data_IF_208981849242
#
_entry.id   IF_208981849242
#
_cell.length_a   1.000
_cell.length_b   1.000
_cell.length_c   1.000
_cell.angle_alpha   90.00
_cell.angle_beta   90.00
_cell.angle_gamma   90.00
#
_symmetry.space_group_name_H-M   'P 1'
#
loop_
_entity.id
_entity.type
_entity.pdbx_description
1 polymer ?
#
# COMPACT_ATOMS: atom_id res chain seq x y z
N UNK A 1 33.35 13.47 -6.24
CA UNK A 1 32.92 14.86 -6.91
C UNK A 1 31.79 13.85 -8.00
N UNK A 2 31.24 13.78 -8.18
CA UNK A 2 30.18 13.30 -9.32
C UNK A 2 29.19 13.98 -10.03
N UNK A 3 29.43 15.32 -9.99
CA UNK A 3 28.09 16.32 -10.16
C UNK A 3 27.79 16.30 -11.89
N UNK A 4 27.00 15.05 -12.12
CA UNK A 4 26.43 14.87 -12.97
C UNK A 4 24.99 16.33 -13.48
N UNK A 5 25.26 17.43 -12.62
CA UNK A 5 24.27 18.49 -12.33
C UNK A 5 25.16 19.73 -11.78
N UNK A 6 24.54 21.05 -12.20
CA UNK A 6 25.20 21.95 -11.77
C UNK A 6 24.67 22.75 -10.39
N UNK A 7 23.45 22.45 -9.55
CA UNK A 7 22.77 23.30 -8.64
C UNK A 7 22.78 22.29 -7.91
N UNK A 8 22.26 20.77 -7.98
CA UNK A 8 22.39 19.88 -6.71
C UNK A 8 23.46 18.76 -6.56
N UNK A 9 23.02 18.39 -5.56
CA UNK A 9 23.97 17.27 -5.12
C UNK A 9 23.28 16.16 -5.33
N UNK A 10 23.94 15.03 -5.91
CA UNK A 10 23.26 13.48 -5.75
C UNK A 10 22.87 13.36 -4.09
N UNK A 11 21.56 12.70 -4.30
CA UNK A 11 20.48 12.06 -3.35
C UNK A 11 19.50 13.39 -3.11
N UNK A 12 19.73 14.60 -3.16
CA UNK A 12 18.88 16.02 -3.05
C UNK A 12 17.37 15.40 -3.74
N UNK A 13 16.49 16.06 -2.80
CA UNK A 13 15.16 16.13 -3.58
C UNK A 13 14.92 17.42 -4.26
N UNK A 14 14.13 17.04 -5.11
CA UNK A 14 13.98 18.02 -6.23
C UNK A 14 12.14 18.70 -6.73
N UNK A 15 12.20 19.61 -6.08
CA UNK A 15 10.65 20.44 -6.00
C UNK A 15 10.18 20.64 -7.94
N UNK A 16 8.77 20.57 -8.13
CA UNK A 16 8.56 20.64 -9.53
C UNK A 16 8.52 21.33 -10.47
N UNK A 17 8.78 22.71 -9.99
CA UNK A 17 9.22 23.41 -10.52
C UNK A 17 10.67 24.29 -10.78
N UNK A 18 11.50 23.61 -10.27
CA UNK A 18 12.81 23.09 -10.24
C UNK A 18 13.31 22.86 -11.93
N UNK A 19 14.38 23.63 -12.35
CA UNK A 19 15.20 23.28 -13.56
C UNK A 19 16.47 22.43 -12.95
N UNK A 20 16.75 21.18 -13.72
CA UNK A 20 17.75 20.34 -13.83
C UNK A 20 19.02 21.35 -14.61
N UNK A 21 20.04 21.54 -14.58
CA UNK A 21 20.89 21.66 -15.65
C UNK A 21 22.07 20.73 -15.60
N UNK A 22 21.84 19.21 -16.36
CA UNK A 22 23.08 18.35 -16.73
C UNK A 22 24.27 19.31 -17.18
N UNK A 23 25.10 18.84 -16.41
CA UNK A 23 26.53 19.15 -17.38
C UNK A 23 27.03 18.35 -18.76
N UNK A 24 27.30 19.19 -19.40
CA UNK A 24 28.35 18.21 -20.86
C UNK A 24 27.22 17.22 -21.64
N UNK A 25 25.65 18.26 -21.83
CA UNK A 25 24.94 17.17 -22.64
C UNK A 25 24.20 15.70 -22.26
N UNK A 26 25.16 15.39 -21.13
CA UNK A 26 24.37 14.02 -20.67
C UNK A 26 23.43 13.75 -19.82
N UNK A 27 22.79 12.97 -19.33
CA UNK A 27 21.82 12.28 -18.57
C UNK A 27 22.10 12.19 -17.10
N UNK A 28 20.87 12.37 -15.72
CA UNK A 28 20.97 11.67 -14.25
C UNK A 28 19.65 10.86 -14.25
N UNK A 29 20.39 9.93 -13.51
CA UNK A 29 19.07 9.26 -13.30
C UNK A 29 18.12 9.35 -11.69
N UNK A 30 16.71 9.56 -12.22
CA UNK A 30 15.95 10.52 -11.02
C UNK A 30 14.43 9.33 -11.07
N UNK A 31 14.07 9.43 -9.90
CA UNK A 31 13.27 8.78 -9.10
C UNK A 31 11.94 9.65 -8.77
N UNK A 32 11.19 9.65 -10.29
CA UNK A 32 9.67 10.39 -10.28
C UNK A 32 8.72 9.92 -8.86
N UNK A 33 8.69 9.81 -8.07
CA UNK A 33 7.84 9.88 -7.00
C UNK A 33 6.17 9.61 -7.63
N UNK A 34 5.77 10.85 -8.45
CA UNK A 34 4.69 10.24 -8.99
C UNK A 34 4.12 8.95 -9.80
N UNK A 35 5.36 8.44 -10.10
CA UNK A 35 5.30 7.25 -11.24
C UNK A 35 5.94 5.87 -10.80
N UNK A 36 6.65 6.25 -9.51
CA UNK A 36 7.75 5.65 -8.94
C UNK A 36 9.07 4.79 -10.17
N UNK A 37 8.85 5.56 -11.28
CA UNK A 37 9.91 5.05 -12.19
C UNK A 37 11.10 5.99 -11.87
N UNK A 38 12.20 5.67 -12.41
CA UNK A 38 13.98 5.83 -12.39
C UNK A 38 13.80 6.41 -13.80
N UNK A 39 14.12 7.47 -14.19
CA UNK A 39 13.96 8.15 -15.69
C UNK A 39 15.48 8.44 -15.29
N UNK A 40 15.59 8.80 -17.30
CA UNK A 40 16.84 9.52 -17.49
C UNK A 40 16.43 10.67 -17.77
N UNK A 41 16.53 11.70 -17.12
CA UNK A 41 17.03 13.13 -17.49
C UNK A 41 18.08 13.98 -18.11
N UNK A 42 17.56 14.94 -19.53
CA UNK A 42 18.22 15.71 -19.71
C UNK A 42 18.25 17.26 -18.97
N UNK A 43 18.56 18.27 -19.03
CA UNK A 43 18.56 19.73 -18.67
C UNK A 43 16.90 19.89 -19.15
N UNK A 44 16.49 20.26 -18.48
CA UNK A 44 15.00 20.81 -18.34
C UNK A 44 14.08 21.28 -17.27
N UNK A 45 12.75 21.80 -17.41
CA UNK A 45 11.87 21.67 -15.83
C UNK A 45 11.86 20.37 -15.44
N UNK A 46 11.78 19.80 -14.13
CA UNK A 46 10.99 18.32 -13.85
C UNK A 46 9.67 17.73 -13.87
N UNK A 47 8.99 19.17 -13.98
CA UNK A 47 7.38 18.35 -13.94
C UNK A 47 7.09 18.23 -15.51
N UNK A 48 8.04 18.62 -16.39
CA UNK A 48 7.87 17.88 -17.98
C UNK A 48 8.23 16.70 -18.15
N UNK A 49 8.87 16.16 -16.93
CA UNK A 49 9.85 15.36 -16.88
C UNK A 49 9.29 14.19 -16.26
N UNK A 50 8.63 14.27 -14.74
CA UNK A 50 7.87 13.89 -14.24
C UNK A 50 6.56 14.08 -13.83
N UNK A 51 5.87 14.20 -15.24
CA UNK A 51 4.29 14.44 -14.88
C UNK A 51 3.43 13.93 -13.91
N UNK A 52 2.46 14.83 -13.01
CA UNK A 52 1.84 13.98 -12.32
C UNK A 52 0.61 13.61 -13.17
N UNK A 53 1.05 11.78 -12.58
CA UNK A 53 0.14 11.41 -12.97
C UNK A 53 -1.22 11.61 -12.27
N UNK A 54 -2.16 12.25 -13.43
CA UNK A 54 -3.83 12.34 -13.14
C UNK A 54 -4.16 11.08 -12.24
N UNK A 55 -4.29 11.17 -10.51
CA UNK A 55 -4.74 10.36 -9.91
C UNK A 55 -6.51 10.04 -10.39
N UNK A 56 -6.35 8.95 -10.90
CA UNK A 56 -7.72 8.51 -11.87
C UNK A 56 -8.46 8.88 -10.50
N UNK A 57 -9.78 9.53 -10.79
CA UNK A 57 -10.12 10.32 -10.16
C UNK A 57 -10.81 8.66 -8.90
N UNK A 58 -10.34 9.23 -7.75
CA UNK A 58 -10.96 8.17 -6.85
C UNK A 58 -12.37 8.00 -6.86
N UNK A 59 -12.88 7.11 -7.47
CA UNK A 59 -14.72 7.65 -7.65
C UNK A 59 -15.34 8.08 -6.72
N UNK A 60 -14.24 7.39 -5.35
CA UNK A 60 -15.00 7.76 -4.62
C UNK A 60 -14.23 8.93 -2.85
N UNK A 61 -14.70 9.85 -3.12
CA UNK A 61 -13.85 10.93 -2.26
C UNK A 61 -15.24 12.01 -1.86
N UNK A 62 -15.08 12.89 -1.14
CA UNK A 62 -16.05 13.79 -0.57
C UNK A 62 -16.90 14.73 -1.53
N UNK A 63 -16.36 14.90 -2.85
CA UNK A 63 -16.76 15.80 -3.64
C UNK A 63 -17.91 14.59 -4.39
N UNK A 64 -17.37 13.45 -4.21
CA UNK A 64 -18.14 11.97 -5.25
C UNK A 64 -18.30 11.12 -4.55
N UNK A 65 -19.25 11.20 -4.27
CA UNK A 65 -19.97 9.59 -3.27
C UNK A 65 -20.66 8.36 -3.64
N UNK A 66 -20.76 8.89 -5.30
CA UNK A 66 -21.80 7.76 -6.20
C UNK A 66 -20.93 6.16 -6.25
N UNK A 67 -21.24 5.55 -5.52
CA UNK A 67 -20.70 4.27 -5.84
C UNK A 67 -19.85 3.72 -4.59
N UNK A 68 -19.28 4.74 -3.55
CA UNK A 68 -18.72 4.97 -2.49
C UNK A 68 -19.19 3.36 -1.93
N UNK A 69 -18.07 2.87 -1.51
CA UNK A 69 -18.94 1.42 -0.61
C UNK A 69 -17.19 1.35 -0.20
N UNK A 70 -17.45 0.77 1.22
CA UNK A 70 -15.86 0.35 2.00
C UNK A 70 -15.59 -1.05 2.01
N UNK A 71 -14.83 -1.12 0.71
CA UNK A 71 -15.13 -3.05 0.83
C UNK A 71 -13.99 -3.81 1.96
N UNK A 72 -13.11 -2.75 2.89
CA UNK A 72 -12.06 -3.49 3.75
C UNK A 72 -12.71 -3.06 5.40
N UNK A 73 -12.52 -3.73 6.19
CA UNK A 73 -12.57 -3.11 7.73
C UNK A 73 -13.90 -3.07 8.16
N UNK A 74 -14.89 -4.13 7.84
CA UNK A 74 -16.22 -4.35 8.60
C UNK A 74 -16.27 -4.24 10.07
N UNK A 75 -17.24 -3.38 10.78
CA UNK A 75 -17.26 -3.96 12.10
C UNK A 75 -17.44 -5.13 12.47
N UNK A 76 -16.78 -5.06 13.60
CA UNK A 76 -17.31 -6.49 14.45
C UNK A 76 -18.59 -7.19 14.23
N UNK A 77 -19.52 -6.73 13.98
CA UNK A 77 -20.81 -7.19 14.09
C UNK A 77 -20.98 -7.35 12.32
N UNK A 78 -20.13 -7.51 11.57
CA UNK A 78 -20.97 -7.97 10.61
C UNK A 78 -20.81 -9.65 10.34
N UNK A 79 -21.83 -10.08 9.80
CA UNK A 79 -22.30 -11.38 9.26
C UNK A 79 -21.32 -11.80 8.34
N UNK A 80 -21.09 -10.96 7.70
CA UNK A 80 -19.84 -11.78 6.55
C UNK A 80 -18.07 -11.61 6.85
N UNK A 81 -17.19 -12.30 6.70
CA UNK A 81 -15.79 -12.31 6.79
C UNK A 81 -15.37 -10.86 6.15
N UNK A 82 -14.47 -10.18 6.46
CA UNK A 82 -13.99 -9.49 5.61
C UNK A 82 -12.14 -9.67 5.76
N UNK A 83 -12.19 -9.75 4.47
CA UNK A 83 -10.78 -10.00 3.97
C UNK A 83 -9.95 -8.72 4.43
N UNK A 84 -8.91 -8.95 4.90
CA UNK A 84 -8.09 -7.50 5.55
C UNK A 84 -6.84 -7.30 4.83
N UNK A 85 -6.04 -8.87 4.68
CA UNK A 85 -4.82 -9.22 4.28
C UNK A 85 -5.20 -10.26 2.95
N UNK A 86 -4.76 -10.15 1.90
CA UNK A 86 -3.94 -8.81 1.45
C UNK A 86 -4.17 -7.84 1.32
N UNK A 87 -3.77 -6.73 1.41
CA UNK A 87 -4.03 -5.29 1.23
C UNK A 87 -4.70 -4.56 -0.05
N UNK A 88 -3.76 -5.48 -1.31
CA UNK A 88 -4.21 -5.03 -2.67
C UNK A 88 -4.91 -5.99 -3.55
N UNK A 89 -4.84 -6.36 -4.38
CA UNK A 89 -5.19 -6.86 -5.40
C UNK A 89 -3.45 -7.66 -6.30
N UNK A 90 -2.26 -6.59 -6.32
CA UNK A 90 -1.14 -6.81 -6.56
C UNK A 90 0.08 -7.10 -5.30
N UNK A 91 0.88 -7.96 -5.50
CA UNK A 91 2.08 -8.91 -4.43
C UNK A 91 2.86 -8.76 -5.33
N UNK A 92 4.42 -8.95 -4.71
CA UNK A 92 5.55 -9.65 -4.88
C UNK A 92 5.17 -10.72 -3.77
N UNK A 93 5.08 -11.18 -3.22
CA UNK A 93 4.84 -12.47 -1.85
C UNK A 93 4.02 -13.25 -2.93
N UNK A 94 4.69 -14.63 -3.04
CA UNK A 94 3.58 -16.00 -3.90
C UNK A 94 2.97 -16.43 -2.90
N UNK A 95 3.19 -16.12 -1.35
CA UNK A 95 2.79 -16.77 -0.04
C UNK A 95 2.32 -15.80 0.70
N UNK A 96 1.14 -14.90 0.48
CA UNK A 96 0.77 -13.85 1.31
C UNK A 96 -0.20 -14.56 2.32
N UNK A 97 0.20 -14.14 3.21
CA UNK A 97 -0.45 -14.10 4.38
C UNK A 97 -2.07 -13.55 4.59
N UNK A 98 -3.13 -14.75 5.00
CA UNK A 98 -4.33 -14.38 4.70
C UNK A 98 -4.73 -14.09 6.06
N UNK A 99 -5.56 -12.53 6.38
CA UNK A 99 -6.41 -11.99 7.25
C UNK A 99 -7.75 -11.79 7.01
N UNK A 100 -8.85 -11.64 7.85
CA UNK A 100 -9.98 -11.37 8.02
C UNK A 100 -10.72 -10.86 9.21
N UNK A 101 -11.42 -10.36 9.39
CA UNK A 101 -12.31 -10.08 10.35
C UNK A 101 -13.04 -11.32 10.95
N UNK A 102 -13.22 -11.37 12.62
CA UNK A 102 -14.33 -12.22 13.21
C UNK A 102 -15.54 -11.88 12.74
N UNK A 103 -16.56 -13.28 12.48
CA UNK A 103 -17.68 -13.16 12.38
C UNK A 103 -18.72 -13.63 13.29
N UNK A 104 -19.90 -12.99 13.66
CA UNK A 104 -20.71 -13.29 14.82
C UNK A 104 -21.23 -14.93 14.72
N UNK A 105 -21.07 -15.68 15.62
CA UNK A 105 -21.36 -17.18 15.60
C UNK A 105 -20.67 -17.84 15.12
N UNK A 106 -19.77 -17.38 14.11
CA UNK A 106 -18.61 -18.53 13.17
C UNK A 106 -17.68 -19.47 14.25
N UNK A 107 -17.72 -20.73 14.18
CA UNK A 107 -17.14 -21.79 14.91
C UNK A 107 -15.50 -21.84 14.19
N UNK A 108 -15.82 -21.99 13.02
CA UNK A 108 -14.37 -22.34 12.46
C UNK A 108 -14.63 -21.82 11.21
N UNK A 109 -13.61 -21.30 9.77
CA UNK A 109 -12.99 -20.65 8.66
C UNK A 109 -12.81 -21.92 7.93
N UNK A 110 -13.28 -21.52 6.35
CA UNK A 110 -12.36 -22.10 5.46
C UNK A 110 -11.47 -21.35 4.44
N UNK A 111 -10.58 -21.21 4.06
CA UNK A 111 -9.55 -20.42 3.56
C UNK A 111 -9.57 -21.19 1.90
N UNK A 112 -10.01 -20.92 1.41
CA UNK A 112 -9.75 -21.53 -0.22
C UNK A 112 -8.88 -20.29 -1.42
N UNK A 113 -8.31 -21.25 -2.03
CA UNK A 113 -7.38 -20.21 -3.06
C UNK A 113 -7.43 -20.95 -3.88
N UNK A 114 -8.16 -20.53 -5.25
CA UNK A 114 -8.45 -20.78 -6.46
C UNK A 114 -7.83 -19.94 -7.47
N UNK A 115 -6.98 -20.29 -8.63
CA UNK A 115 -6.57 -20.47 -10.17
C UNK A 115 -7.53 -20.82 -11.08
N UNK A 116 -6.68 -20.90 -12.15
CA UNK A 116 -7.52 -22.17 -12.91
C UNK A 116 -7.14 -23.24 -13.24
N UNK A 117 -5.59 -23.70 -12.69
CA UNK A 117 -4.71 -25.06 -13.16
C UNK A 117 -4.71 -25.01 -11.48
N UNK A 118 -4.86 -24.50 -10.58
CA UNK A 118 -4.21 -24.84 -9.03
C UNK A 118 -5.33 -24.72 -7.84
N UNK A 119 -5.29 -25.22 -7.33
CA UNK A 119 -6.31 -24.66 -5.48
C UNK A 119 -5.78 -25.53 -4.72
N UNK A 120 -6.03 -24.98 -3.51
CA UNK A 120 -6.00 -25.07 -2.34
C UNK A 120 -6.93 -24.82 -1.18
N UNK A 121 -7.59 -25.54 -0.11
CA UNK A 121 -8.37 -25.54 0.92
C UNK A 121 -7.79 -26.03 2.20
N UNK A 122 -8.03 -24.55 3.38
CA UNK A 122 -7.22 -25.26 4.58
C UNK A 122 -8.73 -24.82 5.77
N UNK A 123 -9.39 -25.25 6.36
CA UNK A 123 -10.09 -24.94 7.80
C UNK A 123 -9.27 -24.54 8.74
N UNK A 124 -9.44 -23.57 9.03
CA UNK A 124 -9.23 -22.84 10.67
C UNK A 124 -10.07 -22.54 11.94
N UNK A 125 -9.61 -22.33 12.69
CA UNK A 125 -10.41 -21.83 14.59
C UNK A 125 -10.09 -20.03 14.61
N UNK A 126 -9.38 -19.75 14.15
CA UNK A 126 -8.68 -18.24 13.87
C UNK A 126 -8.45 -17.25 12.84
N UNK A 127 -9.24 -16.11 12.75
CA UNK A 127 -9.30 -14.94 11.88
C UNK A 127 -7.91 -14.84 10.92
N UNK A 128 -6.97 -16.01 10.47
CA UNK A 128 -5.58 -15.68 10.56
C UNK A 128 -5.06 -16.60 9.92
N UNK A 129 -4.29 -17.08 8.56
CA UNK A 129 -3.77 -18.17 8.21
C UNK A 129 -2.59 -18.03 7.51
N UNK A 130 -1.46 -18.06 8.27
CA UNK A 130 -0.57 -18.11 7.67
C UNK A 130 -0.24 -19.33 6.23
N UNK A 131 0.17 -18.70 5.12
CA UNK A 131 0.40 -19.22 3.95
C UNK A 131 1.19 -20.66 3.98
N UNK A 132 0.55 -21.84 4.01
CA UNK A 132 0.70 -23.26 4.47
C UNK A 132 2.17 -23.87 3.35
N UNK A 133 2.93 -24.23 4.44
CA UNK A 133 4.46 -24.49 3.36
C UNK A 133 4.20 -25.35 2.68
N UNK A 134 3.49 -26.70 2.81
CA UNK A 134 3.04 -28.05 2.23
C UNK A 134 2.49 -27.29 1.10
N UNK A 135 1.14 -26.21 0.88
CA UNK A 135 0.94 -26.14 -0.60
C UNK A 135 1.44 -25.33 -1.34
N UNK A 136 1.23 -25.54 -2.68
CA UNK A 136 2.26 -24.79 -3.96
C UNK A 136 1.81 -23.37 -4.14
N UNK A 137 2.60 -22.06 -4.31
CA UNK A 137 2.65 -20.99 -4.20
C UNK A 137 2.03 -20.17 -5.11
N UNK A 138 1.82 -19.19 -5.37
CA UNK A 138 1.50 -18.30 -6.44
C UNK A 138 2.67 -18.70 -7.40
N UNK A 139 2.47 -18.60 -8.87
CA UNK A 139 3.35 -18.63 -9.82
C UNK A 139 2.81 -17.17 -10.77
N UNK A 140 4.11 -16.76 -11.21
CA UNK A 140 4.33 -15.27 -11.50
C UNK A 140 3.26 -15.01 -12.77
N UNK A 141 2.67 -13.48 -12.91
CA UNK A 141 2.00 -13.09 -13.82
C UNK A 141 0.55 -14.08 -13.71
N UNK A 142 0.54 -14.30 -12.58
CA UNK A 142 -1.40 -15.02 -12.03
C UNK A 142 -1.94 -14.67 -11.57
N UNK A 143 -3.05 -14.62 -11.64
CA UNK A 143 -4.15 -14.24 -10.55
C UNK A 143 -4.72 -15.58 -9.91
N UNK A 144 -5.04 -15.04 -8.73
CA UNK A 144 -5.56 -16.43 -7.83
C UNK A 144 -7.08 -15.15 -7.00
N UNK A 145 -7.98 -16.35 -6.72
CA UNK A 145 -8.75 -15.83 -5.83
C UNK A 145 -8.62 -16.01 -4.85
N UNK A 146 -8.46 -15.59 -3.53
CA UNK A 146 -8.76 -15.80 -2.63
C UNK A 146 -10.28 -15.54 -1.57
N UNK A 147 -10.78 -16.95 -1.07
CA UNK A 147 -11.74 -16.62 -0.41
C UNK A 147 -11.91 -17.35 0.96
N UNK A 148 -12.42 -16.95 2.31
CA UNK A 148 -12.67 -17.09 2.82
C UNK A 148 -14.18 -16.69 3.51
N UNK A 149 -14.66 -18.16 4.16
CA UNK A 149 -15.73 -18.57 4.31
C UNK A 149 -16.27 -18.72 5.82
N UNK A 150 -17.27 -18.37 6.31
CA UNK A 150 -17.46 -18.62 7.87
C UNK A 150 -18.67 -19.89 7.97
N UNK A 151 -18.22 -20.30 9.33
CA UNK A 151 -18.80 -21.49 9.46
C UNK A 151 -19.90 -21.28 10.86
N UNK A 152 -20.83 -22.50 10.43
CA UNK A 152 -21.33 -22.57 12.35
C UNK A 152 -22.38 -23.85 11.40
N UNK A 153 -22.00 -24.54 12.99
CA UNK A 153 -22.52 -25.57 13.13
C UNK A 153 -22.33 -26.58 11.96
N UNK A 154 -20.91 -26.43 11.17
CA UNK A 154 -21.27 -27.07 9.89
C UNK A 154 -20.93 -26.30 8.58
N UNK A 155 -21.87 -26.26 8.85
CA UNK A 155 -22.51 -25.39 7.30
C UNK A 155 -21.60 -23.79 7.19
N UNK A 156 -21.23 -23.54 5.83
CA UNK A 156 -20.84 -22.23 5.29
C UNK A 156 -22.45 -21.01 5.70
N UNK A 157 -22.34 -20.03 5.98
CA UNK A 157 -23.29 -19.13 6.37
C UNK A 157 -23.43 -17.57 5.43
N UNK A 158 -21.91 -17.36 5.45
CA UNK A 158 -21.11 -16.18 4.68
C UNK A 158 -19.72 -16.21 4.02
N UNK A 159 -19.18 -15.48 3.30
CA UNK A 159 -18.07 -15.31 2.81
C UNK A 159 -17.63 -14.17 2.34
N UNK A 160 -16.31 -14.07 1.95
CA UNK A 160 -15.96 -12.83 1.32
C UNK A 160 -14.65 -13.35 0.48
N UNK A 161 -14.42 -12.60 -0.38
CA UNK A 161 -13.41 -13.13 -1.52
C UNK A 161 -12.81 -12.00 -2.27
N UNK A 162 -11.23 -11.93 -2.54
CA UNK A 162 -10.56 -11.37 -3.03
C UNK A 162 -9.54 -11.33 -4.38
N UNK A 163 -9.29 -10.96 -5.61
CA UNK A 163 -8.62 -11.16 -6.39
C UNK A 163 -7.15 -10.85 -5.95
N UNK A 164 -5.95 -12.03 -6.02
CA UNK A 164 -4.47 -11.52 -6.08
C UNK A 164 -3.79 -11.47 -7.08
N UNK A 165 -2.87 -11.13 -7.63
CA UNK A 165 -2.58 -10.81 -9.14
C UNK A 165 -0.73 -10.99 -8.19
N UNK A 166 -0.42 -12.14 -8.15
CA UNK A 166 1.02 -12.12 -8.39
C UNK A 166 1.91 -11.70 -9.79
N UNK A 167 2.98 -10.66 -9.66
CA UNK A 167 3.28 -9.68 -10.36
C UNK A 167 4.26 -10.48 -11.65
N UNK A 168 4.33 -10.12 -12.60
CA UNK A 168 5.15 -11.07 -13.53
C UNK A 168 6.91 -10.65 -13.26
N UNK A 169 7.82 -11.99 -13.64
CA UNK A 169 9.24 -12.02 -13.19
C UNK A 169 9.49 -11.03 -13.92
N UNK A 170 9.09 -9.84 -15.33
CA UNK A 170 9.77 -9.30 -15.23
C UNK A 170 9.30 -7.79 -14.45
N UNK A 171 8.36 -7.77 -14.34
CA UNK A 171 7.86 -6.35 -13.12
C UNK A 171 8.43 -6.94 -12.00
N UNK A 172 9.01 -8.09 -11.76
CA UNK A 172 9.28 -8.07 -9.70
C UNK A 172 10.65 -7.54 -9.94
N UNK A 173 11.47 -8.31 -11.17
CA UNK A 173 12.85 -7.84 -11.66
C UNK A 173 13.42 -6.34 -11.62
N UNK A 174 12.55 -5.56 -13.15
CA UNK A 174 12.40 -4.24 -13.09
C UNK A 174 12.43 -3.37 -11.07
N UNK A 175 11.26 -4.13 -10.77
CA UNK A 175 10.96 -3.10 -9.06
C UNK A 175 12.53 -3.57 -8.50
N UNK A 176 12.84 -5.29 -8.91
CA UNK A 176 13.97 -5.49 -7.55
C UNK A 176 15.38 -4.40 -7.51
N UNK A 177 15.56 -4.30 -9.21
CA UNK A 177 16.22 -3.60 -9.61
C UNK A 177 16.74 -1.94 -9.51
N UNK A 178 15.53 -1.01 -9.15
CA UNK A 178 15.02 0.17 -8.91
C UNK A 178 15.23 -0.10 -7.53
N UNK A 179 15.12 -0.57 -6.28
CA UNK A 179 15.20 -0.59 -4.88
C UNK A 179 16.65 -1.04 -5.22
N UNK A 180 17.41 -1.72 -5.64
CA UNK A 180 18.34 -1.87 -5.86
C UNK A 180 19.55 -0.57 -5.46
N UNK A 181 19.41 0.25 -7.19
CA UNK A 181 19.64 1.49 -6.78
C UNK A 181 19.16 2.52 -5.86
N UNK A 182 18.06 2.38 -5.27
CA UNK A 182 18.02 3.84 -4.15
C UNK A 182 18.99 2.99 -3.00
N UNK A 183 18.97 1.91 -2.68
CA UNK A 183 19.58 1.03 -1.45
C UNK A 183 21.38 1.67 -2.06
N UNK A 184 22.01 1.62 -2.99
CA UNK A 184 22.82 1.93 -3.09
C UNK A 184 23.56 3.29 -2.98
N UNK A 185 22.25 4.58 -3.13
CA UNK A 185 22.69 5.79 -2.78
C UNK A 185 23.16 5.76 -1.34
N UNK A 186 22.83 4.96 -0.49
CA UNK A 186 23.17 4.72 0.90
C UNK A 186 22.80 6.14 1.76
N UNK A 187 21.17 5.87 1.97
CA UNK A 187 20.22 7.52 2.12
C UNK A 187 20.25 6.89 3.41
N UNK A 188 19.59 8.02 4.85
CA UNK A 188 18.91 7.51 5.32
C UNK A 188 17.95 6.24 5.99
N UNK A 189 17.95 5.65 6.56
CA UNK A 189 16.88 4.69 6.66
C UNK A 189 15.60 4.75 6.36
N UNK A 190 14.97 6.26 7.06
CA UNK A 190 13.96 6.60 6.43
C UNK A 190 13.55 7.19 5.12
N UNK A 191 14.48 7.83 4.90
CA UNK A 191 14.08 8.67 3.12
C UNK A 191 14.33 6.87 2.82
N UNK A 192 14.97 6.29 2.25
CA UNK A 192 15.44 5.09 1.98
C UNK A 192 13.86 4.22 1.48
N UNK A 193 13.07 4.34 2.88
CA UNK A 193 11.96 3.65 2.50
C UNK A 193 10.91 4.13 1.87
N UNK A 194 10.94 5.76 2.28
CA UNK A 194 9.70 6.54 1.46
C UNK A 194 10.32 6.55 -0.01
N UNK A 195 11.62 6.40 -0.52
CA UNK A 195 11.82 6.11 -1.86
C UNK A 195 11.58 5.23 -2.28
N UNK A 196 11.48 3.87 -1.84
CA UNK A 196 10.93 2.97 -2.13
C UNK A 196 9.41 2.62 -1.85
N UNK A 197 8.98 3.28 -1.30
CA UNK A 197 7.55 3.23 -0.97
C UNK A 197 6.68 4.03 -2.41
N UNK A 198 7.61 4.78 -2.96
CA UNK A 198 6.94 5.43 -4.31
C UNK A 198 7.28 4.26 -5.30
N UNK A 199 7.96 3.46 -5.02
CA UNK A 199 8.04 2.62 -6.32
C UNK A 199 6.84 1.12 -5.90
N UNK A 200 6.47 0.71 -4.85
CA UNK A 200 5.56 0.18 -4.64
C UNK A 200 3.98 0.57 -4.49
N UNK A 201 3.76 2.14 -4.00
CA UNK A 201 2.62 2.98 -4.25
C UNK A 201 1.95 3.07 -5.97
N UNK A 202 2.84 3.33 -6.58
CA UNK A 202 2.92 3.62 -7.98
C UNK A 202 2.37 1.92 -8.61
N UNK A 203 2.75 0.75 -8.76
CA UNK A 203 2.15 -0.79 -8.97
C UNK A 203 1.31 -1.12 -8.17
N UNK A 204 0.75 -0.51 -7.54
CA UNK A 204 -0.16 -0.81 -5.98
C UNK A 204 -0.02 -2.09 -5.14
N UNK A 205 1.27 -2.21 -4.62
CA UNK A 205 2.17 -3.24 -3.61
C UNK A 205 1.85 -2.63 -2.40
N UNK A 206 0.50 -2.81 -1.64
CA UNK A 206 0.20 -2.32 -1.00
C UNK A 206 0.88 -3.30 0.26
N UNK A 207 0.84 -4.46 0.52
CA UNK A 207 1.25 -5.73 1.36
C UNK A 207 3.05 -5.20 1.54
N UNK A 208 3.37 -5.00 0.39
CA UNK A 208 4.60 -5.16 0.34
C UNK A 208 5.62 -3.52 1.53
N UNK A 209 4.48 -2.51 0.71
CA UNK A 209 5.49 -0.64 1.00
C UNK A 209 4.62 -0.88 2.96
N UNK A 210 3.15 -1.39 3.01
CA UNK A 210 2.63 -1.47 4.48
C UNK A 210 3.42 -2.23 5.54
N UNK A 211 4.08 -3.18 5.23
CA UNK A 211 5.14 -4.39 6.01
C UNK A 211 6.11 -3.25 6.29
N UNK A 212 6.78 -2.49 5.15
CA UNK A 212 8.04 -2.16 4.72
C UNK A 212 7.89 -0.76 6.18
N UNK A 213 6.86 0.05 5.87
CA UNK A 213 6.92 1.30 6.68
C UNK A 213 6.37 0.79 8.51
N UNK A 214 6.17 -0.17 8.55
CA UNK A 214 5.73 -1.29 9.56
C UNK A 214 6.93 -1.55 11.01
N UNK A 215 7.89 -1.93 9.56
CA UNK A 215 9.44 -2.75 10.05
C UNK A 215 10.13 -1.06 10.71
N UNK A 216 9.82 -0.06 10.23
CA UNK A 216 9.97 1.77 10.76
C UNK A 216 9.27 1.87 12.08
N UNK A 217 8.02 1.81 11.98
CA UNK A 217 6.89 2.07 13.07
C UNK A 217 6.71 1.28 13.58
N UNK A 218 6.51 -0.12 13.41
CA UNK A 218 6.43 -0.61 14.66
C UNK A 218 6.97 -1.58 15.42
N UNK A 219 8.04 -1.03 15.77
CA UNK A 219 9.65 -1.64 16.08
C UNK A 219 9.57 -1.27 17.63
N UNK A 220 10.79 -1.66 18.22
CA UNK A 220 11.22 -1.80 20.10
C UNK A 220 11.67 0.15 19.98
N UNK A 221 12.15 0.17 18.82
CA UNK A 221 12.70 1.26 18.76
C UNK A 221 11.94 2.18 17.35
N UNK A 222 10.98 2.58 17.26
CA UNK A 222 10.03 3.57 16.11
C UNK A 222 10.86 4.82 15.69
N UNK A 223 11.10 4.68 14.59
CA UNK A 223 11.08 6.11 13.92
C UNK A 223 10.31 7.17 14.49
N UNK A 224 11.28 8.23 14.27
CA UNK A 224 10.56 9.74 15.09
C UNK A 224 10.19 10.49 13.87
N UNK A 225 9.87 9.68 12.35
CA UNK A 225 9.83 10.36 11.29
C UNK A 225 8.25 10.82 11.08
N UNK A 226 7.96 11.87 11.05
CA UNK A 226 6.20 11.79 11.64
C UNK A 226 5.89 11.43 9.89
N UNK A 227 6.82 11.61 9.00
CA UNK A 227 6.32 11.28 7.77
C UNK A 227 6.18 9.62 7.62
N UNK A 228 6.41 8.68 8.15
CA UNK A 228 6.48 7.61 8.09
C UNK A 228 5.32 7.08 8.17
N UNK A 229 5.07 7.53 9.57
CA UNK A 229 3.53 7.05 10.23
C UNK A 229 2.38 7.93 9.07
N UNK A 230 2.43 9.23 8.86
CA UNK A 230 1.67 9.79 7.81
C UNK A 230 1.56 8.82 6.84
N UNK A 231 2.42 8.18 5.91
CA UNK A 231 2.74 7.77 4.47
C UNK A 231 1.44 6.19 5.13
N UNK A 232 2.15 5.67 6.17
CA UNK A 232 1.42 4.40 6.73
C UNK A 232 -0.07 4.77 6.86
N UNK A 233 -0.37 5.28 7.23
CA UNK A 233 -1.80 6.23 6.89
C UNK A 233 -1.94 5.93 5.71
N UNK A 234 -2.21 6.91 5.08
CA UNK A 234 -1.89 6.94 3.19
C UNK A 234 -2.73 5.56 2.72
N UNK A 235 -1.49 4.43 3.36
CA UNK A 235 -1.15 3.56 2.30
C UNK A 235 -2.55 2.67 3.39
N UNK A 236 -2.67 2.76 4.73
CA UNK A 236 -4.17 1.79 5.25
C UNK A 236 -5.50 2.83 4.72
N UNK A 237 -5.26 3.33 4.22
CA UNK A 237 -7.02 4.33 3.53
C UNK A 237 -6.76 3.54 2.36
N UNK A 238 -5.99 3.68 1.49
CA UNK A 238 -5.76 2.99 0.18
C UNK A 238 -6.53 1.57 -0.21
N UNK A 239 -5.86 0.71 1.23
CA UNK A 239 -6.37 -0.53 1.48
C UNK A 239 -7.90 -0.55 2.26
N UNK A 240 -8.54 0.76 2.32
CA UNK A 240 -9.56 0.70 2.68
C UNK A 240 -10.15 0.07 4.28
N UNK A 241 -8.89 0.67 5.13
CA UNK A 241 -8.92 0.44 6.45
C UNK A 241 -8.48 1.35 6.88
N UNK A 242 -9.79 2.41 7.31
CA UNK A 242 -9.52 3.89 7.89
C UNK A 242 -9.12 3.93 9.35
N UNK A 243 -9.69 3.10 10.18
CA UNK A 243 -9.25 2.61 11.33
C UNK A 243 -7.70 2.29 12.15
N UNK A 244 -7.29 1.60 11.36
CA UNK A 244 -5.44 1.35 11.06
C UNK A 244 -5.34 2.74 10.63
N UNK A 245 -5.82 3.68 9.45
CA UNK A 245 -5.12 4.74 9.09
C UNK A 245 -5.20 5.55 10.23
N UNK A 246 -6.19 5.93 10.74
CA UNK A 246 -6.94 6.64 12.17
C UNK A 246 -5.60 6.63 13.00
N UNK A 247 -5.40 5.25 13.36
CA UNK A 247 -4.14 4.99 14.31
C UNK A 247 -3.36 5.81 14.00
N UNK A 248 -2.70 5.46 12.78
CA UNK A 248 -1.35 5.86 11.92
C UNK A 248 -1.21 7.70 11.37
N UNK A 249 -2.18 8.12 11.30
CA UNK A 249 -2.87 9.79 10.59
C UNK A 249 -1.82 10.03 12.56
N UNK A 250 -2.83 9.44 13.35
CA UNK A 250 -3.36 10.40 15.18
C UNK A 250 -1.54 10.41 15.59
N UNK A 251 -0.23 9.19 15.14
CA UNK A 251 0.56 8.76 15.52
C UNK A 251 1.89 10.03 14.79
N UNK A 252 1.17 10.03 13.67
CA UNK A 252 2.13 11.31 12.79
C UNK A 252 1.67 12.51 13.53
N UNK A 253 0.48 12.72 13.40
CA UNK A 253 0.06 13.77 14.49
C UNK A 253 1.05 14.24 15.84
N UNK A 254 0.70 13.66 16.51
CA UNK A 254 2.02 13.36 17.75
C UNK A 254 2.98 13.72 17.75
N UNK A 255 3.78 13.03 16.73
CA UNK A 255 5.15 13.33 16.27
C UNK A 255 5.43 14.24 15.67
N UNK A 256 4.55 14.79 14.03
CA UNK A 256 4.66 16.41 14.15
C UNK A 256 4.66 17.37 14.66
N UNK A 257 3.62 16.79 16.07
CA UNK A 257 3.27 18.48 16.99
C UNK A 257 5.00 18.10 18.18
N UNK A 258 5.62 17.17 18.30
CA UNK A 258 6.40 17.30 18.75
C UNK A 258 7.69 17.70 18.20
N UNK A 259 8.04 17.53 17.14
CA UNK A 259 9.38 17.59 16.06
C UNK A 259 9.10 19.39 15.29
N UNK A 260 8.49 19.84 15.98
CA UNK A 260 7.49 21.17 15.03
C UNK A 260 7.54 21.17 13.10
N UNK A 261 7.18 19.98 13.22
CA UNK A 261 7.15 19.70 11.50
C UNK A 261 5.58 20.30 11.22
N UNK A 262 5.44 21.62 11.46
CA UNK A 262 3.74 21.85 10.86
C UNK A 262 3.30 21.90 9.55
N UNK A 263 4.48 21.00 8.20
CA UNK A 263 3.65 20.48 7.33
C UNK A 263 3.55 19.66 7.28
N UNK A 264 3.58 18.19 7.99
CA UNK A 264 3.39 17.29 8.13
C UNK A 264 2.01 17.21 9.31
N UNK A 265 2.18 18.01 9.77
CA UNK A 265 0.52 17.98 10.68
C UNK A 265 -0.40 18.57 10.37
N UNK A 266 -0.12 19.28 9.58
CA UNK A 266 -1.76 19.87 8.62
C UNK A 266 -1.75 18.74 7.81
N UNK A 267 -1.23 17.83 7.06
CA UNK A 267 -1.34 16.44 6.16
C UNK A 267 -1.71 15.04 7.08
N UNK A 268 -1.24 14.81 8.59
CA UNK A 268 -1.56 14.42 9.11
C UNK A 268 -3.47 14.63 9.60
N UNK A 269 -3.28 15.86 9.55
CA UNK A 269 -5.16 16.54 10.23
C UNK A 269 -5.89 16.27 8.46
N UNK A 270 -5.71 16.52 7.29
CA UNK A 270 -6.27 16.16 6.51
C UNK A 270 -6.32 14.70 6.46
N UNK A 271 -5.26 13.97 6.88
CA UNK A 271 -5.63 12.10 6.90
C UNK A 271 -6.87 11.68 7.50
N UNK A 272 -6.85 12.63 8.77
CA UNK A 272 -7.84 12.50 9.76
C UNK A 272 -9.15 12.93 9.46
N UNK A 273 -9.16 13.53 8.50
CA UNK A 273 -10.44 14.76 7.82
C UNK A 273 -10.96 13.38 7.35
N UNK A 274 -10.05 12.64 5.90
CA UNK A 274 -10.51 11.71 5.08
C UNK A 274 -11.10 10.47 5.99
N UNK A 275 -10.24 10.09 7.00
CA UNK A 275 -10.60 9.30 7.92
C UNK A 275 -12.48 9.16 7.85
N UNK A 276 -12.64 9.96 8.86
CA UNK A 276 -14.21 10.51 9.18
C UNK A 276 -14.84 10.15 7.80
N UNK A 277 -14.44 10.43 6.80
CA UNK A 277 -15.83 10.56 5.34
C UNK A 277 -15.47 8.86 5.63
N UNK A 278 -14.83 8.10 4.92
CA UNK A 278 -14.41 6.88 5.03
C UNK A 278 -15.18 5.81 5.65
N UNK A 279 -14.92 6.28 7.08
CA UNK A 279 -15.74 5.08 8.15
C UNK A 279 -17.44 5.70 8.31
N UNK A 280 -17.93 6.98 6.97
CA UNK A 280 -19.35 6.89 6.82
C UNK A 280 -19.76 6.20 5.74
N UNK A 281 -18.74 5.54 4.88
CA UNK A 281 -19.86 5.11 3.34
C UNK A 281 -19.97 3.88 4.22
N UNK A 282 -21.46 2.90 3.62
CA UNK A 282 -21.93 2.17 3.71
C UNK A 282 -21.03 1.09 3.50
N UNK A 283 -20.55 -0.31 3.90
CA UNK A 283 -20.01 -1.57 3.55
C UNK A 283 -19.81 -2.32 2.70
N UNK A 284 -21.11 -2.37 2.56
CA UNK A 284 -21.82 -2.70 0.73
C UNK A 284 -22.44 -2.19 0.00
N UNK A 285 -22.98 -2.72 -1.33
CA UNK A 285 -23.93 -2.20 -2.15
C UNK A 285 -25.05 -3.10 -1.81
N UNK A 286 -25.94 -1.93 -1.73
CA UNK A 286 -27.64 -1.78 -1.66
C UNK A 286 -27.89 -3.24 -3.28
N UNK A 287 -28.14 -4.04 -3.28
CA UNK A 287 -28.63 -4.49 -4.33
C UNK A 287 -29.36 -3.55 -4.57
N UNK A 288 -29.54 -3.57 -6.39
CA UNK A 288 -30.86 -3.03 -7.00
C UNK A 288 -31.69 -3.74 -6.72
N UNK A 289 -32.66 -2.85 -6.37
CA UNK A 289 -34.16 -2.88 -5.75
C UNK A 289 -34.94 -3.00 -7.87
#
# INVERSE_FOLDING_TARGET
MDRGEKRFDTKSLICEKESIEVLNSGTIDFLCYSSGKILKLSSGIVSDKCPKIETINANCNPNNVVGCFRPKGGTEESDDPTIISPYSTSTLNPRPEITWTPVNGATSYKVKVESYEFGWEKIVNQTRLAYPSDEKEFQPGSIYTIYVFAYKDGTAFSYDSTPVNLLSVASQEEIAQNIKRIKELGLPPDETVLDIDAIYASENLLNETIEMLKSQTETATPSRNPTLYRVLGDRYLRAWLPNEAKRQYTKAFEVAKSSNNSKELQKAQEGLKMVKFYNQLPTRRNGAQ
#
